data_IF_065705314824
#
_entry.id   IF_065705314824
#
_cell.length_a   1.000
_cell.length_b   1.000
_cell.length_c   1.000
_cell.angle_alpha   90.00
_cell.angle_beta   90.00
_cell.angle_gamma   90.00
#
_symmetry.space_group_name_H-M   'P 1'
#
loop_
_entity.id
_entity.type
_entity.pdbx_description
1 polymer ?
#
# COMPACT_ATOMS: atom_id res chain seq x y z
N UNK A 1 -10.93 -10.04 42.45
CA UNK A 1 -9.59 -9.69 41.91
C UNK A 1 -9.98 -8.89 40.30
N UNK A 2 -10.46 -7.62 40.02
CA UNK A 2 -10.79 -6.94 38.66
C UNK A 2 -9.47 -6.69 37.97
N UNK A 3 -9.25 -7.59 36.96
CA UNK A 3 -7.91 -7.28 35.99
C UNK A 3 -8.86 -5.58 35.46
N UNK A 4 -7.62 -4.66 35.86
CA UNK A 4 -8.16 -3.63 35.56
C UNK A 4 -7.22 -3.57 34.05
N UNK A 5 -8.07 -3.48 32.67
CA UNK A 5 -7.72 -3.65 31.78
C UNK A 5 -6.90 -2.05 31.30
N UNK A 6 -5.59 -1.74 31.24
CA UNK A 6 -5.18 -0.64 30.98
C UNK A 6 -5.93 -0.10 29.76
N UNK A 7 -5.93 0.84 29.46
CA UNK A 7 -6.69 1.35 28.02
C UNK A 7 -5.62 1.63 27.46
N UNK A 8 -5.60 1.23 26.29
CA UNK A 8 -4.33 1.33 25.04
C UNK A 8 -4.24 3.16 25.44
N UNK A 9 -3.00 3.44 26.10
CA UNK A 9 -2.23 4.99 25.63
C UNK A 9 -2.86 5.17 24.32
N UNK A 10 -3.54 6.29 24.07
CA UNK A 10 -4.24 7.03 22.77
C UNK A 10 -2.30 7.06 22.25
N UNK A 11 -1.77 6.19 21.39
CA UNK A 11 -0.42 6.43 20.29
C UNK A 11 -0.96 7.67 19.36
N UNK A 12 -0.35 8.60 20.23
CA UNK A 12 -0.28 10.32 19.24
C UNK A 12 0.30 9.89 17.99
N UNK A 13 -0.42 10.68 16.87
CA UNK A 13 0.15 10.62 15.36
C UNK A 13 1.52 11.01 15.77
N UNK A 14 2.27 10.01 14.68
CA UNK A 14 3.75 10.86 14.91
C UNK A 14 3.87 11.84 13.85
N UNK A 15 4.44 13.37 14.40
CA UNK A 15 4.67 14.46 13.53
C UNK A 15 5.57 14.92 13.01
N UNK A 16 6.80 14.20 14.34
CA UNK A 16 8.65 14.56 13.47
C UNK A 16 8.85 13.89 12.06
N UNK A 17 9.09 15.17 11.36
CA UNK A 17 9.54 14.78 9.91
C UNK A 17 10.25 14.44 9.30
N UNK A 18 10.86 14.09 10.53
CA UNK A 18 12.54 12.82 10.28
C UNK A 18 11.98 11.48 10.37
N UNK A 19 11.17 11.35 11.88
CA UNK A 19 10.52 9.64 11.88
C UNK A 19 9.75 9.51 11.16
N UNK A 20 8.86 10.39 10.50
CA UNK A 20 7.89 9.86 9.34
C UNK A 20 8.77 9.69 7.96
N UNK A 21 9.28 10.23 7.78
CA UNK A 21 9.71 10.01 6.26
C UNK A 21 11.06 8.87 6.34
N UNK A 22 11.71 8.34 7.06
CA UNK A 22 12.48 7.66 7.42
C UNK A 22 11.84 6.26 7.79
N UNK A 23 10.60 6.01 8.34
CA UNK A 23 10.03 4.91 9.03
C UNK A 23 8.67 4.68 7.88
N UNK A 24 8.73 5.47 6.68
CA UNK A 24 7.25 5.08 5.71
C UNK A 24 7.95 4.01 4.80
N UNK A 25 6.72 3.27 4.80
CA UNK A 25 6.48 1.79 3.78
C UNK A 25 6.89 2.45 2.65
N UNK A 26 8.07 1.19 2.10
CA UNK A 26 8.82 1.68 0.71
C UNK A 26 7.95 0.72 -0.07
N UNK A 27 7.24 -0.78 0.19
CA UNK A 27 7.06 -1.94 -0.61
C UNK A 27 5.62 -1.96 0.04
N UNK A 28 4.18 -2.26 -1.07
CA UNK A 28 2.56 -2.36 -1.17
C UNK A 28 2.58 -3.83 -1.66
N UNK A 29 2.01 -4.35 -1.42
CA UNK A 29 0.61 -5.37 -2.13
C UNK A 29 -0.33 -5.05 -2.88
N UNK A 30 -0.90 -4.81 -3.69
CA UNK A 30 -2.10 -4.87 -4.50
C UNK A 30 -2.88 -6.51 -4.54
N UNK A 31 -3.66 -6.79 -3.76
CA UNK A 31 -4.20 -8.13 -4.20
C UNK A 31 -5.59 -7.87 -4.48
N UNK A 32 -5.90 -8.46 -5.94
CA UNK A 32 -7.24 -8.08 -6.84
C UNK A 32 -7.89 -9.31 -6.48
N UNK A 33 -9.18 -9.46 -5.99
CA UNK A 33 -9.80 -10.64 -5.59
C UNK A 33 -11.39 -10.85 -6.68
N UNK A 34 -11.36 -12.21 -7.26
CA UNK A 34 -12.85 -12.52 -7.97
C UNK A 34 -13.24 -13.66 -7.19
N UNK A 35 -14.96 -13.66 -7.68
CA UNK A 35 -15.28 -15.10 -7.05
C UNK A 35 -15.04 -15.88 -8.23
N UNK A 36 -14.46 -17.27 -8.36
CA UNK A 36 -14.23 -18.45 -8.62
C UNK A 36 -15.07 -18.59 -9.35
N UNK A 37 -16.62 -18.66 -9.08
CA UNK A 37 -17.79 -19.29 -9.48
C UNK A 37 -18.21 -18.32 -11.05
N UNK A 38 -17.60 -17.17 -10.57
CA UNK A 38 -17.69 -16.04 -11.72
C UNK A 38 -17.35 -15.59 -12.90
N UNK A 39 -16.95 -16.82 -14.01
CA UNK A 39 -15.96 -16.17 -15.35
C UNK A 39 -16.24 -15.40 -15.49
N UNK A 40 -17.57 -14.32 -15.44
CA UNK A 40 -17.13 -13.02 -15.76
C UNK A 40 -16.22 -12.07 -15.37
N UNK A 41 -15.83 -12.21 -13.90
CA UNK A 41 -14.75 -11.96 -12.88
C UNK A 41 -13.59 -12.22 -12.80
N UNK A 42 -13.52 -13.64 -13.41
CA UNK A 42 -12.28 -14.27 -13.84
C UNK A 42 -11.80 -13.59 -15.10
N UNK A 43 -13.08 -13.49 -16.08
CA UNK A 43 -11.96 -12.95 -17.56
C UNK A 43 -11.77 -11.17 -16.50
N UNK A 44 -12.34 -10.48 -16.23
CA UNK A 44 -12.31 -9.28 -15.56
C UNK A 44 -11.07 -8.92 -14.88
N UNK A 45 -10.38 -10.39 -14.10
CA UNK A 45 -9.55 -9.71 -13.09
C UNK A 45 -8.02 -10.13 -14.21
N UNK A 46 -8.33 -11.23 -14.69
CA UNK A 46 -6.86 -11.44 -16.11
C UNK A 46 -6.75 -10.46 -16.77
N UNK A 47 -7.57 -9.65 -17.63
CA UNK A 47 -7.65 -8.40 -18.26
C UNK A 47 -7.17 -7.60 -17.63
N UNK A 48 -7.50 -7.57 -16.14
CA UNK A 48 -7.08 -6.24 -15.55
C UNK A 48 -5.37 -6.53 -15.56
N UNK A 49 -5.16 -7.48 -15.12
CA UNK A 49 -3.13 -8.04 -14.51
C UNK A 49 -3.01 -7.60 -16.09
N UNK A 50 -3.09 -8.68 -17.45
CA UNK A 50 -3.04 -8.16 -18.87
C UNK A 50 -2.27 -6.66 -19.09
N UNK A 51 -3.50 -5.60 -18.75
CA UNK A 51 -3.18 -4.60 -18.79
C UNK A 51 -2.18 -3.94 -18.06
N UNK A 52 -1.91 -4.25 -16.79
CA UNK A 52 -1.34 -3.87 -15.70
C UNK A 52 0.35 -4.08 -16.00
N UNK A 53 0.22 -5.30 -16.75
CA UNK A 53 1.62 -5.77 -17.83
C UNK A 53 1.99 -4.87 -18.49
N UNK A 54 1.27 -4.24 -19.62
CA UNK A 54 1.25 -3.71 -20.76
C UNK A 54 1.15 -2.14 -20.12
N UNK A 55 1.07 -1.71 -19.59
CA UNK A 55 1.65 -0.25 -18.72
C UNK A 55 2.43 -0.35 -17.79
N UNK A 56 3.06 -1.51 -17.51
CA UNK A 56 4.26 -1.63 -16.71
C UNK A 56 5.55 -1.65 -17.98
N UNK A 57 5.28 -2.26 -19.09
CA UNK A 57 5.97 -2.57 -20.17
C UNK A 57 6.20 -1.18 -20.56
N UNK A 58 5.25 -0.48 -21.08
CA UNK A 58 5.00 0.92 -21.61
C UNK A 58 5.56 2.48 -20.82
N UNK A 59 6.25 1.81 -19.35
CA UNK A 59 6.78 2.87 -18.70
C UNK A 59 5.17 4.04 -18.10
N UNK A 60 4.40 3.25 -18.03
CA UNK A 60 3.45 4.17 -17.40
C UNK A 60 3.43 4.19 -15.70
N UNK A 61 4.21 3.34 -15.19
CA UNK A 61 4.05 2.47 -13.89
C UNK A 61 4.90 1.29 -13.36
N UNK A 62 5.70 1.16 -12.37
CA UNK A 62 6.67 0.12 -11.74
C UNK A 62 5.15 -0.85 -11.23
N UNK A 63 4.44 -1.55 -11.51
CA UNK A 63 3.90 -3.16 -10.59
C UNK A 63 4.12 -4.51 -11.26
N UNK A 64 4.07 -5.52 -10.38
CA UNK A 64 4.86 -6.50 -10.86
C UNK A 64 4.10 -7.38 -10.19
N UNK A 65 3.11 -7.67 -11.20
CA UNK A 65 2.07 -9.15 -11.14
C UNK A 65 2.71 -10.35 -10.75
N UNK A 66 2.54 -10.78 -9.72
CA UNK A 66 2.75 -12.03 -9.08
C UNK A 66 2.25 -13.05 -10.45
N UNK A 67 3.48 -14.12 -11.07
CA UNK A 67 3.09 -15.17 -11.97
C UNK A 67 1.98 -16.20 -11.95
N UNK A 68 1.92 -16.37 -10.66
CA UNK A 68 0.49 -16.84 -10.23
C UNK A 68 -0.70 -16.29 -10.00
N UNK A 69 -1.71 -17.14 -10.46
CA UNK A 69 -2.91 -16.63 -10.07
C UNK A 69 -4.01 -17.64 -8.91
N UNK A 70 -4.23 -17.14 -7.49
CA UNK A 70 -4.38 -18.82 -6.93
C UNK A 70 -5.93 -18.50 -7.86
N UNK A 71 -6.40 -20.02 -8.13
CA UNK A 71 -7.46 -20.69 -8.85
C UNK A 71 -8.24 -21.08 -7.36
N UNK A 72 -8.06 -21.19 -6.02
CA UNK A 72 -8.65 -21.40 -5.27
C UNK A 72 -8.19 -20.63 -4.12
N UNK A 73 -8.23 -20.43 -2.88
CA UNK A 73 -7.82 -19.95 -1.51
C UNK A 73 -6.15 -20.53 -1.38
N UNK A 74 -5.74 -19.19 -1.42
CA UNK A 74 -4.20 -19.43 -0.96
C UNK A 74 -3.69 -18.56 0.18
N UNK A 75 -2.79 -18.64 1.18
CA UNK A 75 -2.47 -18.20 1.82
C UNK A 75 -3.56 -17.57 3.12
N UNK A 76 -3.36 -16.20 3.26
CA UNK A 76 -4.41 -15.33 3.57
C UNK A 76 -6.14 -15.40 2.83
N UNK A 77 -5.59 -15.36 1.61
CA UNK A 77 -6.46 -15.00 0.45
C UNK A 77 -7.82 -15.85 0.28
N UNK A 78 -8.81 -15.78 0.50
CA UNK A 78 -10.12 -16.71 0.61
C UNK A 78 -10.33 -17.22 -0.25
N UNK A 79 -9.81 -16.55 -1.85
CA UNK A 79 -11.16 -16.47 -3.29
C UNK A 79 -9.70 -16.85 -4.30
N UNK A 80 -10.15 -16.41 -5.20
CA UNK A 80 -9.16 -16.69 -6.74
C UNK A 80 -8.73 -15.18 -6.07
N UNK A 81 -7.43 -14.98 -6.48
CA UNK A 81 -6.42 -13.74 -6.47
C UNK A 81 -5.38 -13.51 -6.97
N UNK A 82 -5.08 -12.34 -7.76
CA UNK A 82 -3.29 -12.10 -7.58
C UNK A 82 -3.16 -11.50 -6.64
N UNK A 83 -1.51 -11.43 -6.77
CA UNK A 83 -0.90 -9.94 -6.40
C UNK A 83 -0.32 -9.17 -7.22
N UNK A 84 0.05 -7.94 -6.83
CA UNK A 84 0.71 -7.01 -7.57
C UNK A 84 1.76 -6.26 -6.73
N UNK A 85 3.09 -6.42 -6.74
CA UNK A 85 3.87 -5.71 -5.69
C UNK A 85 4.52 -4.53 -6.69
N UNK A 86 4.20 -3.50 -5.80
CA UNK A 86 4.22 -1.59 -5.88
C UNK A 86 5.34 -1.16 -5.18
N UNK A 87 6.53 -0.55 -5.87
CA UNK A 87 7.41 0.23 -4.67
C UNK A 87 6.68 1.78 -4.70
N UNK A 88 7.38 2.62 -3.38
CA UNK A 88 6.37 3.45 -2.95
C UNK A 88 6.36 4.65 -4.18
N UNK A 89 7.53 4.54 -5.09
CA UNK A 89 7.80 5.45 -5.89
C UNK A 89 6.27 5.34 -6.87
N UNK A 90 5.64 4.51 -7.12
CA UNK A 90 4.76 3.87 -7.89
C UNK A 90 3.32 4.00 -7.58
N UNK A 91 3.24 4.43 -5.75
CA UNK A 91 2.02 3.47 -5.57
C UNK A 91 0.68 4.73 -6.06
N UNK A 92 1.05 6.10 -6.46
CA UNK A 92 0.38 6.78 -6.74
C UNK A 92 -0.89 6.28 -7.69
N UNK A 93 0.29 6.50 -8.60
CA UNK A 93 -0.16 5.75 -10.07
C UNK A 93 -0.99 4.74 -10.14
N UNK A 94 -0.15 3.69 -9.76
CA UNK A 94 -0.96 2.35 -9.60
C UNK A 94 -2.57 2.68 -9.11
N UNK A 95 -2.21 3.00 -7.66
CA UNK A 95 -3.69 3.14 -6.79
C UNK A 95 -4.50 4.25 -7.34
N UNK A 96 -4.66 5.31 -8.39
CA UNK A 96 -5.17 5.62 -9.42
C UNK A 96 -5.31 5.18 -10.81
N UNK A 97 -5.13 3.93 -11.03
CA UNK A 97 -5.21 3.33 -12.42
C UNK A 97 -6.08 2.15 -11.78
N UNK A 98 -5.76 1.74 -10.83
CA UNK A 98 -6.52 0.32 -10.50
C UNK A 98 -8.09 1.03 -10.22
N UNK A 99 -8.35 2.15 -9.31
CA UNK A 99 -9.00 2.90 -8.62
C UNK A 99 -10.12 3.18 -9.27
N UNK A 100 -9.73 3.34 -11.07
CA UNK A 100 -10.43 4.13 -11.97
C UNK A 100 -10.55 2.70 -13.03
N UNK A 101 -10.06 1.50 -13.32
CA UNK A 101 -10.33 0.44 -13.83
C UNK A 101 -10.69 -0.69 -13.70
N UNK A 102 -10.78 -0.79 -12.18
CA UNK A 102 -10.83 -1.99 -11.63
C UNK A 102 -11.78 -2.97 -11.81
N UNK A 103 -13.10 -1.93 -12.57
CA UNK A 103 -14.43 -2.36 -12.51
C UNK A 103 -15.14 -2.70 -11.36
N UNK A 104 -15.79 -3.91 -10.71
CA UNK A 104 -16.21 -4.40 -9.53
C UNK A 104 -15.32 -5.26 -9.00
N UNK A 105 -13.79 -5.54 -9.29
CA UNK A 105 -13.21 -6.41 -8.57
C UNK A 105 -12.80 -5.47 -7.17
N UNK A 106 -12.70 -6.47 -6.19
CA UNK A 106 -12.41 -5.90 -5.19
C UNK A 106 -10.64 -6.15 -5.11
N UNK A 107 -10.03 -4.85 -4.14
CA UNK A 107 -8.24 -4.65 -4.32
C UNK A 107 -7.87 -4.67 -2.92
N UNK A 108 -7.47 -5.62 -1.98
CA UNK A 108 -6.75 -5.61 -0.77
C UNK A 108 -5.41 -4.85 -1.13
N UNK A 109 -5.16 -3.44 -0.18
CA UNK A 109 -3.78 -2.96 -0.09
C UNK A 109 -3.09 -2.69 0.81
N UNK A 110 -2.17 -2.98 1.19
CA UNK A 110 -1.46 -3.56 2.33
C UNK A 110 0.21 -3.05 2.02
N UNK A 111 1.04 -2.83 3.17
CA UNK A 111 1.90 -2.25 2.93
C UNK A 111 2.78 -3.97 3.40
N UNK A 112 4.30 -4.07 2.49
CA UNK A 112 5.05 -4.91 2.76
C UNK A 112 6.18 -4.09 4.22
N UNK A 113 5.88 -4.71 5.57
CA UNK A 113 7.10 -4.90 6.40
C UNK A 113 7.25 -5.99 7.44
N UNK A 114 7.63 -5.55 7.92
CA UNK A 114 8.25 -7.13 9.24
C UNK A 114 6.81 -7.63 10.31
N UNK A 115 5.69 -6.89 9.94
CA UNK A 115 4.44 -7.46 10.74
C UNK A 115 3.70 -7.45 10.14
N UNK A 116 3.54 -8.75 8.91
CA UNK A 116 2.84 -9.17 7.86
C UNK A 116 1.10 -9.30 8.23
N UNK A 117 0.52 -10.22 9.62
CA UNK A 117 -0.16 -10.19 10.08
C UNK A 117 -1.20 -8.65 10.32
N UNK A 118 -0.24 -7.31 10.82
CA UNK A 118 -0.46 -6.19 11.06
C UNK A 118 -0.82 -5.56 9.81
N UNK A 119 -0.37 -5.91 8.86
CA UNK A 119 -0.41 -5.54 7.29
C UNK A 119 -1.88 -5.80 6.79
N UNK A 120 -1.48 -6.97 6.93
CA UNK A 120 -3.31 -7.79 6.62
C UNK A 120 -4.10 -7.38 7.13
N UNK A 121 -4.08 -6.98 8.83
CA UNK A 121 -5.25 -6.47 8.90
C UNK A 121 -5.47 -5.20 9.69
N UNK A 122 -4.71 -4.55 9.79
CA UNK A 122 -4.76 -2.95 10.53
C UNK A 122 -4.43 -1.88 10.01
N UNK A 123 -3.02 -2.14 8.88
CA UNK A 123 -2.55 -1.23 8.14
C UNK A 123 -3.06 -1.01 6.60
N UNK A 124 -3.69 -2.12 6.29
CA UNK A 124 -4.83 -2.26 5.29
C UNK A 124 -5.41 -1.12 4.76
N UNK A 125 -5.90 -1.05 3.41
CA UNK A 125 -7.00 -0.37 2.76
C UNK A 125 -7.36 -1.24 1.61
N UNK A 126 -9.00 -0.97 1.32
CA UNK A 126 -9.66 -1.78 0.48
C UNK A 126 -10.65 -0.81 -0.75
N UNK A 127 -10.41 -1.22 -1.76
CA UNK A 127 -10.96 -0.72 -2.98
C UNK A 127 -12.04 -1.75 -3.55
N UNK A 128 -13.08 -1.69 -3.40
CA UNK A 128 -14.38 -2.49 -3.31
C UNK A 128 -14.77 -2.51 -1.96
N UNK A 129 -15.01 -4.01 -1.85
CA UNK A 129 -16.15 -4.75 -0.88
C UNK A 129 -14.91 -5.39 -0.26
N UNK A 130 -14.55 -5.15 1.08
CA UNK A 130 -13.48 -6.10 1.57
C UNK A 130 -14.06 -7.60 1.73
N UNK A 131 -13.10 -8.40 1.75
CA UNK A 131 -13.18 -9.75 1.69
C UNK A 131 -12.80 -10.39 3.34
N UNK A 132 -13.22 -11.81 3.82
CA UNK A 132 -12.43 -12.07 5.11
C UNK A 132 -11.09 -12.51 4.93
N UNK A 133 -9.91 -11.70 5.56
CA UNK A 133 -8.83 -12.62 5.46
C UNK A 133 -8.32 -13.53 6.15
N UNK A 134 -8.02 -14.74 5.99
CA UNK A 134 -7.14 -15.53 7.37
C UNK A 134 -6.27 -14.98 7.65
N UNK A 135 -6.29 -14.47 9.05
CA UNK A 135 -5.23 -13.69 9.47
C UNK A 135 -4.12 -15.04 10.36
N UNK A 136 -4.63 -15.72 10.37
CA UNK A 136 -4.18 -16.64 11.61
C UNK A 136 -3.37 -17.59 10.47
N UNK A 137 -2.81 -17.42 9.43
CA UNK A 137 -1.77 -18.13 8.83
C UNK A 137 -0.23 -17.52 8.76
N UNK A 138 -0.59 -16.14 9.11
CA UNK A 138 0.37 -14.84 9.01
C UNK A 138 1.17 -14.83 10.18
N UNK A 139 2.54 -14.86 10.04
CA UNK A 139 3.88 -14.62 11.15
C UNK A 139 3.05 -12.87 11.53
N UNK A 140 3.40 -12.95 12.77
CA UNK A 140 3.31 -11.66 14.12
C UNK A 140 4.42 -10.60 13.85
N UNK A 141 5.25 -10.99 13.36
CA UNK A 141 6.82 -10.51 12.82
C UNK A 141 7.87 -11.26 12.38
N UNK A 142 8.68 -10.61 11.37
CA UNK A 142 9.59 -11.37 10.49
C UNK A 142 10.55 -10.13 9.61
N UNK A 143 11.01 -10.73 8.91
CA UNK A 143 12.14 -9.91 8.04
C UNK A 143 11.50 -9.29 7.19
N UNK A 144 11.95 -7.77 6.65
CA UNK A 144 11.17 -6.93 5.69
C UNK A 144 11.48 -7.90 4.15
N UNK A 145 10.29 -8.42 3.43
CA UNK A 145 10.57 -9.13 2.31
C UNK A 145 10.85 -8.03 1.00
N UNK A 146 12.04 -8.29 0.78
CA UNK A 146 12.87 -7.95 -0.47
C UNK A 146 12.46 -8.51 -1.42
N UNK A 147 11.09 -8.36 -2.39
CA UNK A 147 10.99 -9.19 -3.30
C UNK A 147 11.58 -9.35 -4.64
N UNK A 148 11.70 -7.33 -4.82
CA UNK A 148 12.25 -7.26 -6.23
C UNK A 148 13.69 -6.40 -6.32
N UNK A 149 14.70 -6.82 -4.81
CA UNK A 149 15.84 -5.95 -4.98
C UNK A 149 16.53 -5.59 -6.46
N UNK A 150 16.94 -6.59 -7.25
CA UNK A 150 17.02 -6.06 -8.91
C UNK A 150 16.34 -4.58 -9.95
N UNK A 151 15.53 -4.47 -8.68
CA UNK A 151 15.05 -3.43 -9.39
C UNK A 151 15.41 -1.75 -8.31
N UNK A 152 16.33 -2.17 -7.52
CA UNK A 152 16.87 -0.75 -6.91
C UNK A 152 15.59 0.24 -6.64
N UNK A 153 14.61 -0.22 -5.91
CA UNK A 153 13.24 0.09 -5.73
C UNK A 153 12.80 -0.22 -4.44
N UNK A 154 11.88 0.88 -3.81
CA UNK A 154 11.20 0.29 -2.74
C UNK A 154 12.29 0.22 -1.54
N UNK A 155 12.31 -0.83 -0.55
CA UNK A 155 13.49 -1.11 0.04
C UNK A 155 14.90 -1.21 -0.21
N UNK A 156 15.05 -1.55 -1.50
CA UNK A 156 16.24 -1.13 -1.95
C UNK A 156 16.88 -0.04 -2.83
N UNK A 157 16.09 0.96 -3.00
CA UNK A 157 16.64 2.36 -3.15
C UNK A 157 17.85 3.18 -2.29
N UNK A 158 18.58 3.62 -3.27
CA UNK A 158 19.91 3.98 -2.70
C UNK A 158 19.61 5.80 -1.80
N UNK A 159 20.23 5.67 -0.53
CA UNK A 159 20.00 7.03 -0.09
C UNK A 159 19.97 8.35 -0.55
N UNK A 160 20.47 8.27 -1.51
CA UNK A 160 20.86 9.70 -2.46
C UNK A 160 20.17 9.83 -3.38
N UNK A 161 19.23 9.03 -3.61
CA UNK A 161 18.00 9.31 -4.42
C UNK A 161 16.40 10.03 -3.52
N UNK A 162 16.97 9.83 -2.23
CA UNK A 162 15.97 11.14 -0.94
C UNK A 162 16.11 12.43 -1.48
N UNK A 163 14.78 12.67 -1.33
CA UNK A 163 14.86 14.53 -0.79
C UNK A 163 15.57 14.80 0.56
N UNK A 164 16.05 15.72 0.53
CA UNK A 164 16.70 16.18 1.41
C UNK A 164 15.50 16.61 2.49
N UNK A 165 15.49 16.82 4.23
CA UNK A 165 15.16 17.56 4.96
C UNK A 165 15.03 18.84 4.77
N UNK A 166 16.25 19.31 3.98
CA UNK A 166 16.15 20.84 3.78
C UNK A 166 14.94 21.09 2.77
N UNK A 167 15.23 20.21 1.63
CA UNK A 167 14.07 20.48 0.53
C UNK A 167 12.83 20.32 0.77
N UNK A 168 12.41 19.64 2.00
CA UNK A 168 11.21 18.62 1.98
C UNK A 168 10.46 19.94 3.01
N UNK A 169 11.69 20.93 3.75
CA UNK A 169 11.21 22.01 5.11
C UNK A 169 10.86 23.13 3.92
N UNK A 170 11.49 23.36 2.54
CA UNK A 170 11.54 24.05 2.21
C UNK A 170 10.65 24.30 1.52
N UNK A 171 9.53 23.27 0.82
CA UNK A 171 8.71 22.78 0.10
C UNK A 171 7.52 23.10 0.89
N UNK A 172 7.42 22.12 2.21
CA UNK A 172 6.41 22.70 3.30
C UNK A 172 5.88 24.26 3.51
N UNK A 173 7.37 24.74 3.81
CA UNK A 173 7.19 26.43 4.11
C UNK A 173 6.21 27.34 2.48
N UNK A 174 6.80 26.30 1.62
CA UNK A 174 6.33 27.20 0.32
C UNK A 174 4.70 26.62 -0.19
N UNK A 175 4.38 25.76 0.41
CA UNK A 175 2.74 25.14 0.52
C UNK A 175 1.99 26.22 2.10
N UNK A 176 2.59 26.25 2.81
CA UNK A 176 1.72 27.16 4.36
C UNK A 176 2.32 28.74 3.71
N UNK A 177 2.83 28.82 3.06
CA UNK A 177 3.05 30.54 2.27
C UNK A 177 2.03 30.60 1.21
N UNK A 178 1.92 29.95 0.67
CA UNK A 178 0.31 29.87 -0.18
C UNK A 178 -0.76 29.88 -0.06
N UNK A 179 -1.05 29.11 1.30
CA UNK A 179 -2.49 28.94 1.71
C UNK A 179 -2.64 29.79 2.91
N UNK A 180 -1.99 30.52 3.31
CA UNK A 180 -1.64 31.45 4.71
C UNK A 180 -2.82 32.30 4.51
N UNK A 181 -3.68 32.65 3.32
CA UNK A 181 -4.75 33.53 3.46
C UNK A 181 -6.06 33.03 2.60
N UNK A 182 -6.31 31.41 2.10
CA UNK A 182 -6.74 30.53 2.21
C UNK A 182 -8.05 30.39 3.52
N UNK A 183 -9.12 30.69 3.45
CA UNK A 183 -10.46 30.60 4.80
C UNK A 183 -10.52 28.96 4.28
N UNK A 184 -10.52 27.85 3.52
CA UNK A 184 -10.94 26.82 4.00
C UNK A 184 -9.85 25.63 3.92
N UNK A 185 -8.14 26.28 4.22
CA UNK A 185 -7.62 25.63 4.26
C UNK A 185 -7.06 25.80 5.58
N UNK A 186 -7.29 24.73 7.16
CA UNK A 186 -6.60 24.93 8.09
C UNK A 186 -5.09 25.33 8.40
N UNK A 187 -4.92 26.83 9.31
CA UNK A 187 -3.12 26.47 9.44
C UNK A 187 -2.47 25.20 10.35
N UNK A 188 -1.51 25.77 9.73
CA UNK A 188 -0.56 24.67 10.68
C UNK A 188 -0.18 24.82 12.01
N UNK A 189 -0.41 24.04 13.14
CA UNK A 189 -0.01 24.35 14.48
C UNK A 189 0.67 25.31 14.68
N UNK A 190 0.64 26.56 15.44
CA UNK A 190 1.93 27.02 15.87
C UNK A 190 2.27 26.34 17.33
N UNK A 191 3.51 25.35 17.19
CA UNK A 191 4.41 25.41 18.55
C UNK A 191 4.91 26.17 19.74
#
# INVERSE_FOLDING_TARGET
>A
MTMLTRLPEASTAQDDLKTVVETRTREWHFHIYFLLQSPTETVAALALRDSVLRLRRDGAFVAVPLFRVNEYPMGPHPAGSYEIWVPDSSFSEVFFYLASNRGNLSVLVHPLTGSQRRDHESRNAWMGTPWPIYLDVLPLSGEIPLQYPELGLGWSRSPDQEISYEERRKRGAEVEALLANDPEAAPAPKD
#
